data_IF_951480553357
#
_entry.id   IF_951480553357
#
_cell.length_a   1.000
_cell.length_b   1.000
_cell.length_c   1.000
_cell.angle_alpha   90.00
_cell.angle_beta   90.00
_cell.angle_gamma   90.00
#
_symmetry.space_group_name_H-M   'P 1'
#
loop_
_entity.id
_entity.type
_entity.pdbx_description
1 polymer ?
#
# COMPACT_ATOMS: atom_id res chain seq x y z
N UNK A 1 8.72 8.37 11.80
CA UNK A 1 9.12 9.09 10.34
C UNK A 1 8.30 7.75 9.27
N UNK A 2 8.87 6.65 9.15
CA UNK A 2 8.20 5.94 8.24
C UNK A 2 6.63 5.79 7.90
N UNK A 3 6.07 5.59 9.09
CA UNK A 3 4.71 5.93 9.47
C UNK A 3 4.07 7.32 8.56
N UNK A 4 4.91 8.44 8.81
CA UNK A 4 4.12 9.25 8.21
C UNK A 4 4.40 9.17 6.23
N UNK A 5 5.32 8.56 6.14
CA UNK A 5 5.87 8.38 4.72
C UNK A 5 4.37 7.48 4.14
N UNK A 6 4.34 6.72 4.63
CA UNK A 6 3.11 5.47 4.49
C UNK A 6 1.73 6.30 4.22
N UNK A 7 1.64 7.02 5.50
CA UNK A 7 0.25 8.07 5.05
C UNK A 7 -0.03 9.14 4.34
N UNK A 8 1.49 9.64 3.58
CA UNK A 8 1.35 10.55 2.76
C UNK A 8 2.05 10.68 0.96
N UNK A 9 2.72 8.79 0.91
CA UNK A 9 2.73 8.73 -0.37
C UNK A 9 1.98 7.45 -0.76
N UNK A 10 1.46 6.62 -0.17
CA UNK A 10 0.61 5.34 -0.72
C UNK A 10 -0.91 5.60 -0.10
N UNK A 11 -1.19 5.72 1.23
CA UNK A 11 -2.05 6.08 1.66
C UNK A 11 -3.51 6.92 0.61
N UNK A 12 -2.74 8.35 0.08
CA UNK A 12 -3.85 8.90 -0.70
C UNK A 12 -4.09 8.45 -1.66
N UNK A 13 -3.64 7.96 -2.44
CA UNK A 13 -3.79 7.39 -3.76
C UNK A 13 -4.92 5.87 -4.10
N UNK A 14 -4.14 5.77 -2.68
CA UNK A 14 -5.18 3.90 -2.66
C UNK A 14 -6.29 4.87 -2.05
N UNK A 15 -6.42 5.32 -1.42
CA UNK A 15 -7.45 6.14 -1.05
C UNK A 15 -8.54 6.60 -2.20
N UNK A 16 -7.90 7.55 -3.16
CA UNK A 16 -8.36 7.73 -4.50
C UNK A 16 -9.19 7.19 -4.97
N UNK A 17 -8.39 5.89 -5.27
CA UNK A 17 -8.90 4.77 -6.13
C UNK A 17 -10.35 4.21 -5.74
N UNK A 18 -10.22 3.79 -4.14
CA UNK A 18 -11.18 2.96 -3.17
C UNK A 18 -12.37 4.60 -3.34
N UNK A 19 -12.38 5.21 -2.92
CA UNK A 19 -13.31 6.20 -3.33
C UNK A 19 -14.52 6.48 -4.00
N UNK A 20 -13.27 6.75 -5.67
CA UNK A 20 -13.59 7.46 -7.06
C UNK A 20 -14.17 5.92 -8.15
N UNK A 21 -13.57 4.92 -7.85
CA UNK A 21 -13.56 3.58 -8.89
C UNK A 21 -14.52 2.61 -8.40
N UNK A 22 -14.48 2.07 -6.61
CA UNK A 22 -14.76 1.07 -6.32
C UNK A 22 -16.30 0.99 -6.18
N UNK A 23 -16.91 -0.11 -6.28
CA UNK A 23 -18.50 -0.33 -6.50
C UNK A 23 -18.98 -0.15 -5.04
N UNK A 24 -18.28 -0.60 -3.75
CA UNK A 24 -18.88 -0.04 -2.79
C UNK A 24 -19.09 1.40 -2.22
N UNK A 25 -18.43 2.28 -3.02
CA UNK A 25 -18.25 3.49 -3.06
C UNK A 25 -19.26 4.37 -3.60
N UNK A 26 -20.17 3.78 -4.64
CA UNK A 26 -20.94 4.77 -5.58
C UNK A 26 -21.56 5.44 -5.26
N UNK A 27 -22.51 5.37 -4.11
CA UNK A 27 -23.54 6.31 -3.55
C UNK A 27 -22.72 7.54 -2.92
N UNK A 28 -21.22 7.36 -2.68
CA UNK A 28 -20.93 8.97 -2.28
C UNK A 28 -21.11 10.18 -2.96
N UNK A 29 -21.41 11.20 -2.73
CA UNK A 29 -21.29 12.23 -3.51
C UNK A 29 -19.89 13.15 -3.89
N UNK A 30 -19.83 13.88 -5.18
CA UNK A 30 -18.51 14.13 -5.43
C UNK A 30 -17.31 12.97 -5.78
N UNK A 31 -17.83 11.79 -6.26
CA UNK A 31 -17.16 10.89 -7.17
C UNK A 31 -16.74 11.14 -8.06
N UNK A 32 -15.39 10.95 -8.53
CA UNK A 32 -14.89 11.55 -9.66
C UNK A 32 -13.78 10.43 -10.04
N UNK A 33 -14.23 9.38 -11.51
CA UNK A 33 -13.77 8.14 -11.50
C UNK A 33 -12.63 8.18 -12.60
N UNK A 34 -12.56 9.50 -12.89
CA UNK A 34 -11.51 10.24 -13.69
C UNK A 34 -9.43 10.28 -12.96
N UNK A 35 -10.40 11.32 -11.79
CA UNK A 35 -9.39 10.89 -10.91
C UNK A 35 -8.98 10.13 -10.13
N UNK A 36 -9.95 9.14 -9.76
CA UNK A 36 -9.36 8.02 -9.05
C UNK A 36 -8.66 6.97 -10.19
N UNK A 37 -8.92 6.87 -11.71
CA UNK A 37 -8.04 6.39 -12.71
C UNK A 37 -6.77 6.63 -12.76
N UNK A 38 -6.37 7.99 -12.62
CA UNK A 38 -5.09 8.76 -12.34
C UNK A 38 -4.19 8.35 -11.70
N UNK A 39 -5.03 7.88 -10.43
CA UNK A 39 -4.11 7.63 -9.62
C UNK A 39 -3.95 6.19 -9.09
N UNK A 40 -3.99 5.53 -10.27
CA UNK A 40 -3.48 4.06 -10.15
C UNK A 40 -2.31 4.09 -10.80
N UNK A 41 -1.33 4.92 -11.52
CA UNK A 41 -0.13 4.35 -11.65
C UNK A 41 0.78 5.23 -10.15
N UNK A 42 0.12 6.16 -9.48
CA UNK A 42 0.78 6.62 -8.54
C UNK A 42 0.62 5.42 -7.07
N UNK A 43 -0.08 4.88 -6.97
CA UNK A 43 -0.34 3.76 -6.33
C UNK A 43 1.11 2.56 -6.75
N UNK A 44 1.41 2.28 -8.29
CA UNK A 44 2.33 1.45 -8.55
C UNK A 44 3.97 2.31 -8.22
N UNK A 45 3.69 3.25 -8.27
CA UNK A 45 5.27 4.43 -7.96
C UNK A 45 5.24 4.57 -6.68
N UNK A 46 3.83 4.24 -6.09
CA UNK A 46 4.23 4.52 -4.53
C UNK A 46 4.70 2.71 -3.93
N UNK A 47 4.72 1.66 -4.21
CA UNK A 47 4.97 0.65 -4.27
C UNK A 47 6.22 0.36 -5.04
N UNK A 48 7.09 1.00 -5.53
CA UNK A 48 8.15 0.90 -6.33
C UNK A 48 9.00 1.75 -5.19
N UNK A 49 8.49 2.49 -4.63
CA UNK A 49 9.29 3.65 -3.76
C UNK A 49 9.74 2.99 -2.22
N UNK A 50 8.44 2.08 -1.60
CA UNK A 50 9.07 0.91 -0.61
C UNK A 50 9.31 -0.10 -0.93
N UNK A 51 9.46 -0.61 -1.77
CA UNK A 51 10.06 -1.69 -2.31
C UNK A 51 11.82 -1.17 -2.45
N UNK A 52 11.90 -0.23 -3.33
CA UNK A 52 13.61 0.41 -3.01
C UNK A 52 14.19 0.82 -1.60
N UNK A 53 13.14 1.48 -0.97
CA UNK A 53 13.19 1.67 0.29
C UNK A 53 13.56 0.23 1.55
N UNK A 54 12.40 -0.51 0.98
CA UNK A 54 13.08 -2.11 1.62
C UNK A 54 14.72 -2.34 1.43
N UNK A 55 14.65 -2.87 -0.12
CA UNK A 55 16.37 -2.76 -1.04
C UNK A 55 16.29 -4.57 -0.12
N UNK A 56 17.61 -5.06 0.44
CA UNK A 56 17.71 -6.02 1.12
C UNK A 56 17.70 -5.87 2.51
N UNK A 57 17.03 -5.01 3.18
CA UNK A 57 16.36 -5.06 4.21
C UNK A 57 15.04 -5.42 5.06
N UNK A 58 14.94 -6.48 6.06
CA UNK A 58 14.25 -6.91 6.53
C UNK A 58 12.40 -6.15 6.96
N UNK A 59 12.91 -4.90 7.18
CA UNK A 59 11.73 -3.98 7.47
C UNK A 59 11.88 -3.04 7.19
N UNK A 60 11.17 -2.15 7.41
CA UNK A 60 10.93 -0.36 6.66
C UNK A 60 11.98 0.24 7.63
N UNK A 61 12.04 0.39 9.01
CA UNK A 61 12.76 1.06 9.76
C UNK A 61 14.21 0.43 10.11
N UNK A 62 14.67 -0.55 9.30
CA UNK A 62 15.62 -0.99 9.62
C UNK A 62 15.70 -3.08 9.84
N UNK A 63 16.05 -3.21 10.64
CA UNK A 63 16.46 -4.64 11.12
C UNK A 63 14.96 -5.30 11.70
N UNK A 64 14.28 -4.45 12.60
CA UNK A 64 13.11 -4.39 13.46
C UNK A 64 11.89 -4.17 13.09
N UNK A 65 10.90 -4.68 13.60
CA UNK A 65 9.75 -4.90 12.75
C UNK A 65 9.23 -3.52 13.94
N UNK A 66 8.12 -2.45 12.87
CA UNK A 66 7.71 -1.38 13.76
C UNK A 66 6.40 -1.09 13.04
N UNK A 67 5.81 -0.48 13.96
CA UNK A 67 4.56 0.29 13.50
C UNK A 67 4.20 0.62 11.94
N UNK A 68 5.32 0.94 11.97
CA UNK A 68 5.70 1.38 10.19
C UNK A 68 5.27 0.27 9.00
N UNK A 69 5.56 -0.88 9.41
CA UNK A 69 5.43 -2.24 8.87
C UNK A 69 4.00 -2.21 8.98
N UNK A 70 3.53 -2.33 9.74
CA UNK A 70 1.74 -3.13 10.31
C UNK A 70 1.31 -2.09 9.29
N UNK A 71 1.64 -0.45 9.60
CA UNK A 71 0.59 0.74 8.80
C UNK A 71 0.95 0.02 6.83
N UNK A 72 1.99 -0.13 6.73
CA UNK A 72 2.10 -0.42 5.62
C UNK A 72 1.50 -1.88 4.73
N UNK A 73 1.90 -2.85 5.97
CA UNK A 73 0.98 -4.09 5.31
C UNK A 73 -0.16 -3.61 5.17
N UNK A 74 -1.27 -3.14 6.02
CA UNK A 74 -2.82 -2.60 6.25
C UNK A 74 -3.05 -2.09 4.96
N UNK A 75 -1.93 -0.83 4.25
CA UNK A 75 -2.56 -0.55 3.67
C UNK A 75 -2.57 -0.90 2.04
N UNK A 76 -1.38 -2.32 1.94
CA UNK A 76 -1.08 -2.89 0.79
C UNK A 76 -2.06 -3.80 0.50
N UNK A 77 -3.08 -4.41 2.01
CA UNK A 77 -3.61 -5.36 1.80
C UNK A 77 -4.75 -5.01 1.05
N UNK A 78 -5.10 -3.77 1.61
CA UNK A 78 -6.57 -2.56 1.39
C UNK A 78 -6.55 -2.53 -0.25
N UNK A 79 -4.92 -2.00 -0.24
CA UNK A 79 -5.03 -1.74 -2.03
C UNK A 79 -5.19 -2.97 -2.76
N UNK A 80 -5.20 -4.43 -2.31
CA UNK A 80 -5.62 -5.24 -2.77
C UNK A 80 -6.91 -6.07 -3.18
N UNK A 81 -7.43 -5.20 -2.09
CA UNK A 81 -9.12 -5.55 -1.78
C UNK A 81 -9.80 -4.64 -2.62
N UNK A 82 -9.00 -3.62 -3.21
CA UNK A 82 -9.08 -2.23 -3.97
C UNK A 82 -9.04 -2.74 -5.31
N UNK A 83 -8.43 -3.47 -5.68
CA UNK A 83 -8.32 -4.33 -7.11
C UNK A 83 -6.73 -3.82 -7.50
N UNK A 84 -5.80 -3.57 -6.36
CA UNK A 84 -4.45 -2.78 -6.97
C UNK A 84 -3.50 -3.56 -6.35
N UNK A 85 -2.99 -4.17 -7.75
CA UNK A 85 -2.29 -5.12 -7.39
C UNK A 85 -0.31 -4.83 -6.96
N UNK A 86 0.65 -4.90 -6.04
CA UNK A 86 1.82 -5.09 -6.39
C UNK A 86 2.40 -4.97 -8.11
N UNK A 87 3.01 -4.07 -8.19
CA UNK A 87 4.13 -3.94 -9.64
C UNK A 87 5.08 -5.37 -9.45
N UNK A 88 4.73 -6.36 -10.49
CA UNK A 88 5.65 -7.51 -10.47
C UNK A 88 7.23 -7.22 -10.32
N UNK A 89 7.71 -6.43 -10.91
CA UNK A 89 9.18 -6.24 -10.65
C UNK A 89 9.62 -5.81 -9.08
N UNK A 90 8.48 -5.15 -7.86
CA UNK A 90 8.77 -5.27 -7.05
C UNK A 90 9.25 -6.05 -6.33
N UNK A 91 9.82 -7.27 -6.48
CA UNK A 91 10.70 -8.43 -5.30
C UNK A 91 10.85 -8.49 -3.98
N UNK A 92 11.43 -7.16 -3.63
CA UNK A 92 11.58 -7.07 -2.11
C UNK A 92 10.44 -6.60 -1.37
N UNK A 93 9.29 -5.80 -1.38
CA UNK A 93 7.92 -5.73 -1.28
C UNK A 93 7.31 -7.06 -1.37
N UNK A 94 7.59 -7.63 -2.12
CA UNK A 94 6.89 -8.78 -2.08
C UNK A 94 7.03 -9.83 -1.30
N UNK A 95 8.17 -9.93 -0.92
CA UNK A 95 9.39 -10.59 -0.09
C UNK A 95 9.06 -10.18 1.01
N UNK A 96 9.02 -8.90 1.76
CA UNK A 96 8.67 -8.71 2.91
C UNK A 96 7.42 -9.06 3.21
N UNK A 97 6.33 -8.82 2.60
CA UNK A 97 4.94 -8.44 2.43
C UNK A 97 4.44 -10.07 2.79
N UNK A 98 5.48 -10.74 2.01
CA UNK A 98 5.26 -12.40 2.45
C UNK A 98 5.58 -12.81 4.02
N UNK A 99 6.74 -12.41 4.23
CA UNK A 99 7.34 -12.22 5.87
C UNK A 99 6.28 -11.71 6.84
N UNK A 100 5.72 -10.33 6.59
CA UNK A 100 5.10 -9.87 7.74
C UNK A 100 3.87 -10.38 7.81
N UNK A 101 3.63 -11.30 6.56
CA UNK A 101 2.06 -11.51 6.63
C UNK A 101 1.96 -12.73 7.33
N UNK A 102 2.89 -13.62 7.85
CA UNK A 102 3.28 -14.64 8.67
C UNK A 102 3.28 -14.97 9.80
N UNK A 103 3.26 -13.50 10.35
CA UNK A 103 3.44 -13.16 11.86
C UNK A 103 1.91 -13.66 12.52
N UNK A 104 2.42 -13.75 13.73
CA UNK A 104 0.76 -14.06 14.15
C UNK A 104 0.48 -12.87 14.53
N UNK A 105 0.90 -11.86 14.77
CA UNK A 105 -0.24 -10.75 14.83
C UNK A 105 -0.86 -10.03 13.73
N UNK A 106 -0.40 -10.23 12.42
CA UNK A 106 -0.77 -10.17 11.24
C UNK A 106 -2.25 -10.91 11.43
N UNK A 107 -2.11 -12.40 11.04
CA UNK A 107 -3.26 -12.98 11.26
C UNK A 107 -4.58 -13.12 12.64
N UNK A 108 -4.34 -12.33 12.96
CA UNK A 108 -5.18 -12.12 14.03
C UNK A 108 -6.64 -11.49 13.36
#
# INVERSE_FOLDING_TARGET
MWCRRVEMILMPPVGAVWVHTHPFTAALPGRNAEWGEANRPRVAEAMRFFDESLGAGDHLAGDDFSAADILLLTTVDFAKFVGLEMPGECAALAAWHERVSARPSAAA
#
